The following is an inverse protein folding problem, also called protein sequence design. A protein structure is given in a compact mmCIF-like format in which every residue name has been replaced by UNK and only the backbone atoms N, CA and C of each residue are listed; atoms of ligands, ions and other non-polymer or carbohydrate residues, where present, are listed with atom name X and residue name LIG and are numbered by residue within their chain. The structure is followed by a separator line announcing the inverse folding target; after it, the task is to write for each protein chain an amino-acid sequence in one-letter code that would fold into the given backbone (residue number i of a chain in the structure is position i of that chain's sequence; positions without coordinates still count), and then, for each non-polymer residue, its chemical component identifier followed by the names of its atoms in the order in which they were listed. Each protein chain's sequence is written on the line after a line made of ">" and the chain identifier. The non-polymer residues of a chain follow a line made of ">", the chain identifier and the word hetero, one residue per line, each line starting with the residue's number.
data_IF_187399472187
#
_entry.id   IF_187399472187
#
_cell.length_a   1.000
_cell.length_b   1.000
_cell.length_c   1.000
_cell.angle_alpha   90.00
_cell.angle_beta   90.00
_cell.angle_gamma   90.00
#
_symmetry.space_group_name_H-M   'P 1'
#
loop_
_entity.id
_entity.type
_entity.pdbx_description
1 polymer ?
#
# COMPACT_ATOMS: atom_id res chain seq x y z
N UNK A 1 -46.21 -16.80 42.89
CA UNK A 1 -46.35 -16.08 43.79
C UNK A 1 -45.53 -14.90 42.86
N UNK A 2 -46.59 -14.31 42.37
CA UNK A 2 -46.50 -12.86 42.36
C UNK A 2 -45.77 -12.16 43.20
N UNK A 3 -44.93 -10.87 43.00
CA UNK A 3 -45.01 -9.69 43.88
C UNK A 3 -45.04 -8.42 42.34
N UNK A 4 -45.75 -7.88 42.28
CA UNK A 4 -45.71 -6.26 41.80
C UNK A 4 -44.94 -5.20 42.13
N UNK A 5 -44.76 -4.09 41.52
CA UNK A 5 -45.76 -3.08 41.29
C UNK A 5 -44.51 -1.87 40.66
N UNK A 6 -45.01 -1.24 39.91
CA UNK A 6 -44.89 0.49 39.21
C UNK A 6 -44.21 1.64 39.69
N UNK A 7 -43.37 1.96 38.44
CA UNK A 7 -44.22 3.27 38.16
C UNK A 7 -43.66 3.90 36.98
N UNK A 8 -44.40 4.37 36.12
CA UNK A 8 -44.68 5.11 34.40
C UNK A 8 -44.90 6.46 35.01
N UNK A 9 -44.38 7.50 33.82
CA UNK A 9 -45.07 8.97 33.72
C UNK A 9 -43.99 10.12 33.78
N UNK A 10 -43.49 11.20 32.68
CA UNK A 10 -43.86 11.93 32.29
C UNK A 10 -43.36 12.34 30.80
N UNK A 11 -43.51 12.97 30.06
CA UNK A 11 -44.79 13.08 29.09
C UNK A 11 -44.10 14.09 28.13
N UNK A 12 -44.58 13.78 27.13
CA UNK A 12 -44.93 14.22 25.45
C UNK A 12 -45.91 15.96 25.72
N UNK A 13 -45.28 16.72 24.87
CA UNK A 13 -46.33 17.69 24.49
C UNK A 13 -46.52 18.61 22.99
N UNK A 14 -47.04 17.58 22.30
CA UNK A 14 -47.24 18.15 20.73
C UNK A 14 -48.79 19.30 20.51
N UNK A 15 -48.18 19.88 19.43
CA UNK A 15 -49.18 20.96 18.48
C UNK A 15 -49.48 22.38 18.97
N UNK A 16 -49.47 23.11 18.34
CA UNK A 16 -50.31 23.66 16.41
C UNK A 16 -49.84 24.61 15.76
N UNK A 17 -49.34 24.56 14.69
CA UNK A 17 -50.78 25.29 14.02
C UNK A 17 -50.62 26.82 13.17
N UNK A 18 -50.74 27.35 12.33
CA UNK A 18 -50.87 27.27 10.67
C UNK A 18 -50.49 28.41 10.17
N UNK A 19 -50.17 28.34 8.64
CA UNK A 19 -50.39 29.07 7.35
C UNK A 19 -50.25 30.86 7.18
N UNK A 20 -49.83 31.26 6.07
CA UNK A 20 -50.01 30.95 4.33
C UNK A 20 -49.12 32.64 3.86
N UNK A 21 -48.79 32.55 3.17
CA UNK A 21 -48.74 33.50 1.92
C UNK A 21 -47.82 34.54 1.62
N UNK A 22 -46.97 35.69 0.58
CA UNK A 22 -46.18 36.52 0.36
C UNK A 22 -45.92 37.62 -0.48
N UNK A 23 -44.84 38.24 -0.14
CA UNK A 23 -43.99 39.34 -1.30
C UNK A 23 -45.05 40.71 -0.87
N UNK A 24 -43.82 41.85 -1.12
CA UNK A 24 -42.78 41.91 -1.96
C UNK A 24 -41.83 43.19 -1.81
N UNK A 25 -40.78 43.20 -2.48
CA UNK A 25 -39.92 44.47 -2.95
C UNK A 25 -39.90 46.10 -1.59
N UNK A 26 -38.08 46.24 -1.72
CA UNK A 26 -37.98 47.59 -1.95
C UNK A 26 -36.56 47.78 -1.13
N UNK A 27 -35.45 48.16 -2.11
CA UNK A 27 -34.62 49.21 -1.42
C UNK A 27 -34.84 51.02 -1.93
N UNK A 28 -33.81 51.48 -1.48
CA UNK A 28 -32.31 51.83 -0.84
C UNK A 28 -32.41 53.21 -0.10
N UNK A 29 -31.53 53.62 0.51
CA UNK A 29 -31.14 55.15 0.10
C UNK A 29 -30.15 55.31 1.56
N UNK A 30 -28.99 55.77 1.18
CA UNK A 30 -28.32 56.93 2.27
C UNK A 30 -27.18 56.32 3.18
N UNK A 31 -25.98 56.81 3.29
CA UNK A 31 -24.71 57.35 2.77
C UNK A 31 -24.39 58.14 3.83
N UNK A 32 -22.87 57.91 4.30
CA UNK A 32 -21.41 58.73 4.37
C UNK A 32 -22.00 59.56 5.95
N UNK A 33 -20.00 59.30 6.66
CA UNK A 33 -19.96 60.14 7.51
C UNK A 33 -18.39 60.02 8.07
N UNK A 34 -17.46 60.60 7.53
CA UNK A 34 -15.89 60.35 7.76
C UNK A 34 -15.60 61.25 8.56
N UNK A 35 -13.99 60.93 9.39
CA UNK A 35 -13.14 61.78 9.81
C UNK A 35 -12.67 61.38 11.07
N UNK A 36 -11.37 61.14 11.14
CA UNK A 36 -10.31 61.61 10.99
C UNK A 36 -9.82 61.90 12.25
N UNK A 37 -8.07 61.41 12.57
CA UNK A 37 -7.17 62.11 13.09
C UNK A 37 -6.50 62.28 14.92
N UNK A 38 -6.31 61.50 15.24
CA UNK A 38 -5.10 62.79 15.95
C UNK A 38 -3.63 61.58 16.28
N UNK A 39 -2.71 62.19 15.70
CA UNK A 39 -1.49 61.28 16.50
C UNK A 39 -0.73 62.49 18.06
N UNK A 40 -0.12 61.70 18.62
CA UNK A 40 1.27 62.47 19.65
C UNK A 40 2.09 61.88 20.23
N UNK A 41 3.27 61.65 20.06
CA UNK A 41 4.38 62.15 20.97
C UNK A 41 4.79 61.00 23.02
N UNK A 42 5.50 60.30 22.62
CA UNK A 42 6.78 60.12 23.24
C UNK A 42 7.08 60.58 24.27
N UNK A 43 7.92 60.06 25.75
CA UNK A 43 8.24 60.55 26.54
C UNK A 43 9.16 59.41 27.42
N UNK A 44 10.45 59.95 27.76
CA UNK A 44 11.53 58.67 28.26
C UNK A 44 11.65 58.53 29.89
N UNK A 45 12.33 57.43 29.86
CA UNK A 45 12.97 56.80 31.48
C UNK A 45 13.20 57.71 32.39
N UNK A 46 13.02 56.84 33.80
CA UNK A 46 14.36 56.16 33.86
C UNK A 46 14.22 55.33 35.27
N UNK A 47 15.38 54.28 35.33
CA UNK A 47 16.01 53.67 36.21
C UNK A 47 15.63 52.86 37.34
N UNK A 48 16.09 51.61 38.11
CA UNK A 48 17.01 51.67 38.90
C UNK A 48 17.05 49.55 39.11
N UNK A 49 17.80 48.91 39.12
CA UNK A 49 18.53 47.99 39.96
C UNK A 49 18.25 48.10 41.51
N UNK A 50 18.84 46.65 42.20
CA UNK A 50 20.01 45.99 42.98
C UNK A 50 20.07 44.85 42.34
N UNK A 51 21.30 44.35 42.44
CA UNK A 51 21.72 42.99 42.53
C UNK A 51 21.45 41.92 44.43
N UNK A 52 21.40 41.11 44.35
CA UNK A 52 21.81 40.67 45.45
C UNK A 52 22.16 38.85 45.20
N UNK A 53 23.57 38.40 44.96
CA UNK A 53 24.05 37.09 45.46
C UNK A 53 23.93 36.30 45.96
N UNK A 54 23.91 34.79 46.47
CA UNK A 54 24.18 33.64 46.79
C UNK A 54 24.61 32.49 46.12
N UNK A 55 25.83 31.23 46.74
CA UNK A 55 26.31 30.75 46.00
C UNK A 55 26.23 29.21 47.00
N UNK A 56 26.99 28.13 46.59
CA UNK A 56 27.10 26.88 46.82
C UNK A 56 25.53 25.50 46.50
N UNK A 57 25.77 24.47 46.14
CA UNK A 57 26.86 23.65 46.52
C UNK A 57 26.25 22.34 45.82
N UNK A 58 27.29 21.58 45.20
CA UNK A 58 27.20 19.99 44.44
C UNK A 58 27.34 19.24 45.68
N UNK A 59 27.02 17.98 45.35
CA UNK A 59 26.50 16.99 46.30
C UNK A 59 27.32 15.51 45.76
N UNK A 60 28.17 15.07 46.48
CA UNK A 60 28.81 13.86 46.00
C UNK A 60 28.56 12.63 46.37
N UNK A 61 28.60 10.96 45.83
CA UNK A 61 28.66 9.95 45.88
C UNK A 61 28.06 9.02 46.74
N UNK A 62 28.10 7.64 47.05
CA UNK A 62 29.00 6.99 46.23
C UNK A 62 28.98 5.01 45.78
N UNK A 63 29.92 4.58 45.29
CA UNK A 63 30.05 3.06 44.95
C UNK A 63 29.10 2.05 44.00
N UNK A 64 30.16 1.44 43.13
CA UNK A 64 30.89 0.15 42.81
C UNK A 64 30.66 -0.41 41.58
N UNK A 65 32.00 -0.60 41.00
CA UNK A 65 32.24 -1.77 40.09
C UNK A 65 32.17 -1.53 38.71
N UNK A 66 33.28 -2.31 37.51
CA UNK A 66 34.22 -2.96 37.59
C UNK A 66 34.48 -3.44 36.39
N UNK A 67 35.73 -3.02 35.56
CA UNK A 67 36.30 -3.52 34.47
C UNK A 67 36.97 -4.77 34.69
N UNK A 68 37.42 -5.47 33.54
CA UNK A 68 38.72 -5.44 32.50
C UNK A 68 38.02 -5.92 31.34
N UNK A 69 39.12 -5.25 30.28
CA UNK A 69 40.57 -5.51 29.90
C UNK A 69 40.52 -6.55 28.83
N UNK A 70 41.22 -6.37 27.47
CA UNK A 70 41.62 -7.37 26.77
C UNK A 70 42.76 -8.39 27.01
N UNK A 71 42.68 -9.33 26.20
CA UNK A 71 44.02 -10.50 26.14
C UNK A 71 43.11 -11.27 24.83
N UNK A 72 43.81 -11.19 23.52
CA UNK A 72 44.70 -11.80 23.12
C UNK A 72 44.42 -13.38 22.48
N UNK A 73 44.33 -13.97 20.91
CA UNK A 73 43.79 -15.28 20.67
C UNK A 73 45.35 -15.64 20.96
N UNK A 74 45.05 -17.06 21.01
CA UNK A 74 45.76 -18.17 20.56
C UNK A 74 45.84 -19.25 19.07
N UNK A 75 46.90 -18.93 18.28
CA UNK A 75 47.31 -19.79 17.28
C UNK A 75 47.31 -21.25 17.55
N UNK A 76 46.54 -22.33 16.79
CA UNK A 76 47.11 -24.07 16.85
C UNK A 76 46.24 -24.53 15.86
N UNK A 77 47.80 -24.85 15.37
CA UNK A 77 48.25 -26.08 13.96
C UNK A 77 47.44 -27.35 14.10
N UNK A 78 47.19 -27.69 13.17
CA UNK A 78 47.02 -29.04 12.79
C UNK A 78 45.84 -29.99 12.41
N UNK A 79 45.18 -30.84 11.61
CA UNK A 79 45.64 -31.97 10.82
C UNK A 79 45.16 -32.28 9.70
N UNK A 80 45.89 -32.84 8.74
CA UNK A 80 44.80 -33.39 7.45
C UNK A 80 44.74 -35.22 7.96
N UNK A 81 43.79 -36.09 8.11
CA UNK A 81 43.68 -37.22 7.00
C UNK A 81 42.66 -37.44 5.71
N UNK A 82 42.77 -37.25 4.54
CA UNK A 82 43.33 -38.25 3.65
C UNK A 82 41.97 -39.42 3.39
N UNK A 83 42.04 -39.54 2.47
CA UNK A 83 40.71 -40.37 1.72
C UNK A 83 40.93 -42.04 2.02
N UNK A 84 40.18 -42.75 1.26
CA UNK A 84 40.52 -44.20 0.51
C UNK A 84 40.27 -43.91 -1.02
N UNK A 85 40.86 -44.26 -2.05
CA UNK A 85 40.49 -44.93 -3.49
C UNK A 85 40.63 -46.14 -2.72
N UNK A 86 39.86 -46.78 -3.72
CA UNK A 86 39.49 -47.27 -5.33
C UNK A 86 39.15 -48.29 -5.59
N UNK A 87 38.11 -48.62 -6.84
CA UNK A 87 38.51 -49.66 -7.75
C UNK A 87 37.78 -49.60 -9.17
N UNK A 88 38.07 -48.90 -9.83
CA UNK A 88 38.60 -49.51 -11.54
C UNK A 88 37.47 -50.35 -12.27
N UNK A 89 37.97 -49.50 -13.64
CA UNK A 89 36.77 -50.11 -14.33
C UNK A 89 37.21 -49.01 -15.86
N UNK A 90 38.38 -49.22 -16.52
CA UNK A 90 38.72 -48.91 -18.02
C UNK A 90 37.44 -49.69 -19.11
N UNK A 91 37.74 -48.92 -20.12
CA UNK A 91 38.36 -48.93 -20.94
C UNK A 91 37.56 -48.17 -22.20
N UNK A 92 38.56 -47.28 -23.30
CA UNK A 92 38.84 -46.77 -24.49
C UNK A 92 38.02 -46.94 -25.83
N UNK A 93 37.81 -46.82 -26.78
CA UNK A 93 37.69 -46.99 -28.03
C UNK A 93 36.64 -46.44 -28.79
N UNK A 94 37.57 -45.65 -29.58
CA UNK A 94 37.01 -44.73 -30.78
C UNK A 94 37.31 -45.64 -32.15
N UNK A 95 36.34 -45.08 -33.09
CA UNK A 95 36.38 -45.50 -34.54
C UNK A 95 35.37 -45.85 -35.13
N UNK A 96 35.73 -45.46 -36.70
CA UNK A 96 34.65 -44.95 -37.43
C UNK A 96 34.33 -45.95 -38.35
N UNK A 97 32.95 -44.91 -39.45
CA UNK A 97 32.85 -45.33 -40.31
C UNK A 97 31.67 -46.44 -41.30
N UNK A 98 30.93 -46.51 -41.79
CA UNK A 98 29.92 -47.41 -42.73
C UNK A 98 28.76 -47.18 -42.87
N UNK A 99 28.04 -46.29 -43.77
CA UNK A 99 27.17 -46.25 -44.59
C UNK A 99 27.27 -47.36 -46.03
N UNK A 100 26.22 -47.87 -46.36
CA UNK A 100 24.75 -47.49 -46.62
C UNK A 100 23.72 -48.37 -46.80
N UNK A 101 22.32 -47.75 -46.82
CA UNK A 101 21.18 -48.70 -48.05
C UNK A 101 20.08 -48.93 -46.84
N UNK A 102 19.01 -48.16 -46.83
CA UNK A 102 17.74 -48.90 -47.94
C UNK A 102 17.05 -48.04 -47.93
N UNK A 103 15.63 -47.37 -48.28
CA UNK A 103 14.74 -46.93 -48.67
C UNK A 103 13.11 -47.07 -48.66
N UNK A 104 12.61 -46.33 -47.95
CA UNK A 104 11.17 -46.56 -48.17
C UNK A 104 10.33 -45.60 -47.81
N UNK A 105 9.08 -44.70 -48.17
CA UNK A 105 8.72 -43.72 -48.60
C UNK A 105 7.68 -42.95 -47.45
N UNK A 106 7.52 -42.29 -47.41
CA UNK A 106 6.07 -41.49 -47.07
C UNK A 106 5.14 -41.51 -46.49
N UNK A 107 4.77 -40.65 -45.50
CA UNK A 107 3.09 -40.39 -45.56
C UNK A 107 3.25 -39.26 -44.31
N UNK A 108 2.70 -37.44 -44.49
CA UNK A 108 2.77 -36.90 -44.22
C UNK A 108 1.10 -36.81 -43.74
N UNK A 109 1.20 -37.16 -42.35
CA UNK A 109 -0.18 -37.20 -41.64
C UNK A 109 -0.36 -35.59 -40.80
N UNK A 110 -0.71 -34.42 -41.30
CA UNK A 110 -1.28 -33.48 -40.76
C UNK A 110 -2.55 -33.94 -39.39
N UNK A 111 -1.94 -34.01 -38.20
CA UNK A 111 -2.88 -33.79 -36.89
C UNK A 111 -2.95 -32.87 -36.51
N UNK A 112 -4.13 -32.41 -36.65
CA UNK A 112 -5.01 -30.88 -36.37
C UNK A 112 -5.53 -31.34 -35.05
N UNK A 113 -4.05 -31.21 -34.36
CA UNK A 113 -4.69 -31.04 -32.42
C UNK A 113 -5.40 -30.14 -32.34
N UNK A 114 -6.45 -29.47 -32.36
CA UNK A 114 -7.56 -29.16 -31.67
C UNK A 114 -7.18 -28.49 -30.41
N UNK A 115 -7.41 -27.01 -30.27
CA UNK A 115 -7.10 -26.26 -29.33
C UNK A 115 -8.24 -26.41 -27.96
N UNK A 116 -7.84 -27.08 -26.98
CA UNK A 116 -8.65 -27.85 -26.04
C UNK A 116 -8.82 -26.35 -24.96
N UNK A 117 -9.46 -25.72 -25.54
CA UNK A 117 -9.63 -24.44 -24.08
C UNK A 117 -10.50 -25.11 -23.18
N UNK A 118 -9.37 -25.13 -22.32
CA UNK A 118 -9.71 -25.20 -20.78
C UNK A 118 -10.79 -23.98 -20.00
N UNK A 119 -12.10 -24.30 -20.22
CA UNK A 119 -12.75 -24.01 -19.44
C UNK A 119 -13.77 -25.18 -18.25
N UNK A 120 -12.95 -24.62 -17.13
CA UNK A 120 -13.88 -24.80 -15.94
C UNK A 120 -12.41 -24.89 -14.89
N UNK A 121 -11.73 -23.38 -14.93
CA UNK A 121 -10.80 -22.96 -13.80
C UNK A 121 -12.09 -22.74 -12.93
N UNK A 122 -11.98 -23.15 -11.69
CA UNK A 122 -13.12 -22.50 -10.81
C UNK A 122 -12.77 -20.99 -10.59
N UNK A 123 -13.28 -20.28 -10.75
CA UNK A 123 -14.11 -18.86 -10.13
C UNK A 123 -13.49 -18.41 -8.91
N UNK A 124 -12.47 -17.55 -9.07
CA UNK A 124 -11.75 -17.10 -8.24
C UNK A 124 -12.80 -17.02 -6.67
N UNK A 125 -12.28 -17.18 -5.98
CA UNK A 125 -12.97 -16.82 -4.37
C UNK A 125 -13.48 -15.18 -4.19
N UNK A 126 -12.64 -14.32 -4.34
CA UNK A 126 -13.19 -12.86 -4.50
C UNK A 126 -13.90 -12.71 -5.46
N UNK A 127 -14.15 -13.33 -6.39
CA UNK A 127 -15.50 -12.95 -7.43
C UNK A 127 -16.54 -13.49 -7.41
N UNK A 128 -16.67 -14.79 -6.77
CA UNK A 128 -17.83 -15.60 -6.19
C UNK A 128 -18.94 -14.57 -5.25
N UNK A 129 -20.27 -15.00 -5.73
CA UNK A 129 -20.97 -14.24 -4.53
C UNK A 129 -21.05 -14.87 -3.24
N UNK A 130 -21.51 -14.38 -2.32
CA UNK A 130 -21.60 -12.85 -1.92
C UNK A 130 -20.61 -12.20 -1.68
N UNK A 131 -19.07 -12.38 -1.93
CA UNK A 131 -18.23 -11.74 -1.96
C UNK A 131 -17.97 -10.51 -2.70
N UNK A 132 -18.27 -10.86 -3.80
CA UNK A 132 -17.61 -9.47 -4.97
C UNK A 132 -18.94 -8.44 -4.97
N UNK A 133 -20.21 -8.71 -4.34
CA UNK A 133 -20.99 -7.54 -3.77
C UNK A 133 -20.70 -6.75 -2.40
N UNK A 134 -20.19 -7.52 -1.83
CA UNK A 134 -19.25 -7.25 -0.23
C UNK A 134 -18.65 -6.08 -0.50
N UNK A 135 -19.72 -4.58 0.14
CA UNK A 135 -18.47 -3.22 0.05
C UNK A 135 -19.07 -2.76 0.99
N UNK A 136 -18.36 -1.50 1.99
CA UNK A 136 -18.70 -0.36 2.71
C UNK A 136 -19.45 0.46 1.87
N UNK A 137 -19.25 1.00 0.85
CA UNK A 137 -19.63 1.94 0.40
C UNK A 137 -21.14 1.59 -0.56
N UNK A 138 -21.96 2.00 -0.64
CA UNK A 138 -22.95 2.02 -1.80
C UNK A 138 -23.32 3.32 -2.65
N UNK A 139 -22.17 3.79 -3.91
CA UNK A 139 -22.33 4.30 -4.30
C UNK A 139 -20.24 4.56 -5.03
N UNK A 140 -20.08 5.77 -6.17
CA UNK A 140 -19.15 5.89 -6.70
C UNK A 140 -18.18 6.43 -5.77
N UNK A 141 -17.11 6.09 -5.66
CA UNK A 141 -15.82 7.13 -5.21
C UNK A 141 -15.31 7.84 -5.33
N UNK A 142 -16.14 8.30 -7.09
CA UNK A 142 -15.82 9.58 -8.07
C UNK A 142 -15.91 11.12 -7.03
N UNK A 143 -16.37 11.39 -6.29
CA UNK A 143 -16.40 12.36 -5.26
C UNK A 143 -15.03 12.97 -4.48
N UNK A 144 -15.01 11.72 -3.79
CA UNK A 144 -13.61 11.67 -3.21
C UNK A 144 -12.27 11.45 -3.68
N UNK A 145 -12.26 11.08 -5.04
CA UNK A 145 -10.97 10.82 -5.76
C UNK A 145 -10.89 12.18 -6.62
N UNK A 146 -11.72 13.02 -6.70
CA UNK A 146 -11.78 14.55 -7.98
C UNK A 146 -11.37 15.58 -6.69
N UNK A 147 -9.56 16.08 -7.54
CA UNK A 147 -9.09 17.09 -7.28
C UNK A 147 -9.74 18.20 -6.34
N UNK A 148 -9.65 18.40 -5.54
CA UNK A 148 -10.77 19.24 -4.87
C UNK A 148 -10.03 20.96 -5.67
N UNK A 149 -10.71 22.29 -5.40
CA UNK A 149 -10.88 23.35 -6.34
C UNK A 149 -9.63 24.07 -5.63
N UNK A 150 -8.79 24.30 -6.56
CA UNK A 150 -7.60 25.13 -6.08
C UNK A 150 -6.10 24.26 -5.66
N UNK A 151 -6.67 23.13 -5.40
CA UNK A 151 -5.26 22.66 -4.73
C UNK A 151 -4.59 21.95 -5.91
N UNK A 152 -3.25 21.88 -5.50
CA UNK A 152 -2.29 21.53 -6.34
C UNK A 152 -2.57 20.11 -6.64
N UNK A 153 -1.87 19.52 -7.80
CA UNK A 153 -2.31 18.30 -8.02
C UNK A 153 -0.96 17.58 -7.48
N UNK A 154 0.13 17.77 -7.60
CA UNK A 154 1.15 17.34 -6.67
C UNK A 154 0.69 16.71 -5.47
N UNK A 155 0.41 17.68 -4.46
CA UNK A 155 -0.29 17.42 -3.06
C UNK A 155 -1.57 16.93 -3.35
N UNK A 156 -2.39 16.81 -3.89
CA UNK A 156 -3.53 15.60 -3.54
C UNK A 156 -2.95 14.24 -4.17
N UNK A 157 -1.76 14.14 -4.84
CA UNK A 157 -1.41 12.82 -5.35
C UNK A 157 -0.72 12.18 -4.43
N UNK A 158 0.47 13.12 -3.82
CA UNK A 158 1.22 12.98 -2.29
C UNK A 158 0.44 12.37 -0.99
N UNK A 159 -0.32 13.30 -0.92
CA UNK A 159 -1.55 13.17 0.27
C UNK A 159 -2.61 11.36 -0.01
N UNK A 160 -3.18 11.45 -0.97
CA UNK A 160 -3.51 10.05 -1.49
C UNK A 160 -2.56 8.73 -1.60
N UNK A 161 -1.33 9.11 -1.96
CA UNK A 161 -0.39 7.61 -2.19
C UNK A 161 0.33 7.10 -0.89
N UNK A 162 0.57 8.46 0.25
CA UNK A 162 1.26 8.57 1.27
C UNK A 162 -0.32 7.78 2.64
N UNK A 163 -1.30 7.79 2.64
CA UNK A 163 -2.39 7.45 2.93
C UNK A 163 -3.08 5.79 1.92
N UNK A 164 -2.85 5.27 1.01
CA UNK A 164 -2.78 4.34 0.71
C UNK A 164 -2.13 3.35 0.92
N UNK A 165 -0.71 3.87 0.82
CA UNK A 165 0.21 2.96 1.33
C UNK A 165 0.34 2.75 2.85
N UNK A 166 -0.31 3.17 3.51
CA UNK A 166 -0.39 3.64 5.11
C UNK A 166 -1.46 2.14 5.12
N UNK A 167 -2.78 2.45 4.93
CA UNK A 167 -3.57 1.33 4.44
C UNK A 167 -3.57 0.20 3.98
N UNK A 168 -2.61 0.01 2.85
CA UNK A 168 -2.15 -1.16 2.84
C UNK A 168 -1.39 -2.06 3.42
N UNK A 169 -0.60 -1.11 4.08
CA UNK A 169 1.00 -1.91 5.31
C UNK A 169 -0.29 -1.93 6.21
N UNK A 170 -0.98 -1.70 6.69
CA UNK A 170 -1.96 -2.15 7.57
C UNK A 170 -2.76 -3.46 7.41
N UNK A 171 -3.23 -3.56 6.18
CA UNK A 171 -4.13 -4.22 5.51
C UNK A 171 -2.78 -5.68 5.91
N UNK A 172 -2.26 -5.77 4.81
CA UNK A 172 -0.52 -6.99 4.75
C UNK A 172 -0.10 -6.61 6.04
N UNK A 173 0.10 -6.30 7.03
CA UNK A 173 0.19 -6.64 8.85
C UNK A 173 -0.97 -7.90 9.36
N UNK A 174 -2.07 -7.75 8.98
CA UNK A 174 -2.95 -8.99 9.26
C UNK A 174 -2.57 -10.35 8.41
N UNK A 175 -2.50 -10.41 7.35
CA UNK A 175 -2.43 -11.59 6.76
C UNK A 175 -0.58 -11.97 6.57
N UNK A 176 0.17 -10.92 7.00
CA UNK A 176 1.49 -11.57 7.00
C UNK A 176 2.12 -12.85 7.36
N UNK A 177 0.99 -12.80 8.82
CA UNK A 177 1.49 -14.44 9.76
C UNK A 177 1.08 -15.38 8.85
N UNK A 178 0.05 -15.52 7.75
CA UNK A 178 -0.22 -16.78 6.61
C UNK A 178 0.73 -16.65 5.62
N UNK A 179 0.73 -15.59 4.79
CA UNK A 179 2.01 -15.18 3.91
C UNK A 179 3.56 -15.96 3.95
N UNK A 180 3.60 -17.11 4.27
CA UNK A 180 5.00 -17.70 4.49
C UNK A 180 6.17 -18.12 3.28
N UNK A 181 7.20 -18.02 2.95
CA UNK A 181 7.76 -18.55 2.34
C UNK A 181 7.74 -19.69 1.75
N UNK A 182 6.80 -21.06 2.71
CA UNK A 182 6.01 -22.34 2.08
C UNK A 182 5.15 -22.75 1.56
N UNK A 183 3.95 -21.25 1.63
CA UNK A 183 2.58 -21.07 1.34
C UNK A 183 3.10 -20.34 -0.02
N UNK A 184 3.59 -19.68 0.11
CA UNK A 184 4.33 -18.69 -1.35
C UNK A 184 5.44 -18.14 -1.22
N UNK A 185 5.79 -19.90 -2.15
CA UNK A 185 7.20 -19.34 -2.60
C UNK A 185 7.85 -18.43 -3.51
N UNK A 186 6.90 -18.10 -4.27
CA UNK A 186 7.23 -16.79 -5.27
C UNK A 186 5.86 -15.61 -5.40
N UNK A 187 6.43 -14.60 -5.52
CA UNK A 187 5.58 -13.32 -5.67
C UNK A 187 4.03 -13.40 -6.91
N UNK A 188 3.68 -14.40 -6.48
CA UNK A 188 2.72 -14.41 -7.73
C UNK A 188 1.32 -13.71 -7.68
N UNK A 189 0.33 -13.49 -8.69
CA UNK A 189 -0.98 -13.22 -8.98
C UNK A 189 -2.26 -14.06 -10.03
N UNK A 190 -1.75 -15.02 -9.71
CA UNK A 190 -3.13 -16.64 -9.98
C UNK A 190 -1.93 -17.17 -10.95
N UNK A 191 -1.92 -17.90 -11.80
CA UNK A 191 -1.77 -18.88 -12.20
C UNK A 191 -0.77 -18.19 -13.69
N UNK A 192 -0.82 -16.86 -14.04
CA UNK A 192 -0.45 -16.87 -15.51
C UNK A 192 0.97 -15.10 -15.10
N UNK A 193 0.77 -15.06 -13.89
CA UNK A 193 1.55 -13.78 -13.37
C UNK A 193 1.96 -13.60 -12.30
N UNK A 194 3.89 -14.14 -12.66
CA UNK A 194 4.68 -13.72 -11.70
C UNK A 194 5.31 -12.33 -11.37
N UNK A 195 6.18 -12.07 -10.43
CA UNK A 195 6.35 -10.63 -9.92
C UNK A 195 7.92 -10.91 -9.52
N UNK A 196 8.64 -10.26 -10.84
CA UNK A 196 10.24 -10.41 -10.49
C UNK A 196 10.58 -8.94 -9.54
N UNK A 197 11.48 -9.13 -8.95
CA UNK A 197 11.81 -7.74 -8.19
C UNK A 197 13.18 -7.49 -8.80
N UNK A 198 13.91 -6.02 -9.38
CA UNK A 198 14.61 -5.58 -9.84
C UNK A 198 15.58 -5.39 -8.86
N UNK A 199 16.97 -6.03 -8.61
CA UNK A 199 18.14 -5.45 -7.71
C UNK A 199 18.65 -4.47 -8.15
N UNK A 200 19.87 -3.61 -7.28
CA UNK A 200 20.31 -2.88 -7.53
C UNK A 200 21.13 -2.83 -8.82
N UNK A 201 21.72 -3.87 -9.24
CA UNK A 201 22.31 -3.52 -10.43
C UNK A 201 21.32 -4.56 -11.92
N UNK A 202 20.17 -3.72 -11.30
CA UNK A 202 18.82 -3.91 -12.55
C UNK A 202 18.45 -5.39 -13.07
N UNK A 203 19.45 -6.61 -12.55
CA UNK A 203 18.82 -7.80 -12.35
C UNK A 203 17.26 -8.37 -12.00
N UNK A 204 16.46 -8.92 -13.05
CA UNK A 204 15.37 -9.53 -12.63
C UNK A 204 15.42 -10.96 -11.57
N UNK A 205 15.51 -11.04 -10.31
CA UNK A 205 15.24 -11.79 -9.21
C UNK A 205 13.96 -12.32 -8.86
N UNK A 206 14.01 -13.40 -8.93
CA UNK A 206 12.41 -14.85 -8.33
C UNK A 206 12.70 -14.42 -6.75
N UNK A 207 11.85 -13.24 -5.58
CA UNK A 207 11.78 -13.95 -4.43
C UNK A 207 10.30 -14.84 -3.97
N UNK A 208 10.07 -15.32 -2.65
CA UNK A 208 9.36 -15.18 -1.51
C UNK A 208 8.33 -14.17 -1.70
N UNK A 209 6.76 -14.70 -1.97
CA UNK A 209 5.87 -13.51 -1.66
C UNK A 209 6.42 -12.06 -0.32
N UNK A 210 6.32 -12.93 0.74
CA UNK A 210 6.77 -12.37 2.28
C UNK A 210 7.70 -11.26 1.88
N UNK A 211 8.73 -11.88 0.87
CA UNK A 211 10.40 -11.02 1.05
C UNK A 211 10.16 -10.27 0.02
N UNK A 212 9.49 -10.29 -0.66
CA UNK A 212 8.85 -9.24 -1.80
C UNK A 212 8.00 -8.12 -1.55
N UNK A 213 6.75 -8.55 -0.89
CA UNK A 213 6.45 -7.41 -0.24
C UNK A 213 6.83 -6.70 0.75
N UNK A 214 7.77 -7.15 1.50
CA UNK A 214 8.16 -6.35 2.58
C UNK A 214 9.67 -5.49 1.93
N UNK A 215 10.39 -6.18 1.10
CA UNK A 215 10.95 -5.29 0.30
C UNK A 215 10.36 -3.49 -0.55
N UNK A 216 9.06 -4.52 -1.09
CA UNK A 216 8.06 -3.34 -2.00
C UNK A 216 7.53 -2.26 -0.38
N UNK A 217 7.15 -2.27 0.50
CA UNK A 217 6.44 -1.54 1.44
C UNK A 217 7.73 -1.27 2.07
N UNK A 218 8.99 -1.18 2.22
CA UNK A 218 10.00 -0.86 2.94
C UNK A 218 10.59 0.32 1.29
N UNK A 219 10.40 -0.05 0.41
CA UNK A 219 10.99 1.10 -0.73
C UNK A 219 9.92 1.97 -1.06
N UNK A 220 8.89 1.74 -0.78
CA UNK A 220 7.84 2.78 -1.05
C UNK A 220 7.81 3.60 0.24
N UNK A 221 7.56 3.10 1.63
CA UNK A 221 8.18 3.93 2.74
C UNK A 221 8.88 5.05 2.77
N UNK A 222 10.35 4.39 1.84
CA UNK A 222 11.47 5.47 2.37
C UNK A 222 11.36 6.50 0.88
N UNK A 223 10.68 6.17 -0.19
CA UNK A 223 9.94 7.20 -0.96
C UNK A 223 9.07 8.36 -0.58
N UNK A 224 8.06 7.63 0.09
CA UNK A 224 7.10 8.99 0.34
C UNK A 224 8.03 9.36 1.74
N UNK A 225 8.64 9.29 2.32
CA UNK A 225 9.12 9.70 3.58
C UNK A 225 10.71 11.04 3.03
N UNK A 226 11.00 10.73 1.57
CA UNK A 226 11.96 11.62 1.05
C UNK A 226 12.07 13.00 0.55
N UNK A 227 11.93 13.27 1.85
CA UNK A 227 12.02 15.33 1.12
C UNK A 227 12.69 15.70 -0.39
N UNK A 228 13.36 14.51 -0.95
CA UNK A 228 13.33 15.24 -2.27
C UNK A 228 12.78 15.46 -3.10
N UNK A 229 11.64 14.20 -2.82
CA UNK A 229 10.47 13.52 -4.01
C UNK A 229 9.28 13.79 -3.47
N UNK A 230 9.19 13.89 -1.93
CA UNK A 230 7.94 13.95 -1.48
C UNK A 230 8.31 15.00 -0.35
N UNK A 231 8.11 16.51 -1.20
CA UNK A 231 8.18 18.07 0.19
C UNK A 231 7.38 18.33 0.95
N UNK A 232 7.80 18.21 2.17
CA UNK A 232 6.91 18.48 3.33
C UNK A 232 7.09 20.03 3.51
N UNK A 233 8.06 20.82 3.16
CA UNK A 233 8.49 22.27 3.34
C UNK A 233 7.35 23.07 2.72
N UNK A 234 6.46 24.28 3.52
CA UNK A 234 5.54 25.01 2.27
C UNK A 234 6.17 25.35 1.29
N UNK A 235 6.33 25.58 0.22
CA UNK A 235 6.38 26.36 -1.02
C UNK A 235 7.61 25.67 -1.54
N UNK A 236 7.67 24.21 -1.50
CA UNK A 236 8.74 23.29 -1.96
C UNK A 236 8.01 22.54 -3.49
N UNK A 237 8.51 23.04 -4.26
CA UNK A 237 8.07 22.62 -5.64
C UNK A 237 8.51 21.05 -5.82
N UNK A 238 7.34 20.12 -6.22
CA UNK A 238 7.43 19.13 -6.61
C UNK A 238 8.93 18.57 -7.91
N UNK A 239 9.71 17.92 -7.32
CA UNK A 239 10.40 17.21 -8.48
C UNK A 239 9.66 17.16 -10.05
N UNK A 240 10.46 17.31 -11.26
CA UNK A 240 9.90 16.75 -12.56
C UNK A 240 9.86 15.55 -12.58
N UNK A 241 9.98 14.60 -11.71
CA UNK A 241 9.89 13.28 -11.74
C UNK A 241 8.74 12.71 -11.07
N UNK A 242 8.27 13.67 -10.25
CA UNK A 242 7.34 13.13 -9.61
C UNK A 242 6.34 12.28 -9.83
N UNK A 243 5.52 12.84 -10.78
CA UNK A 243 4.52 11.79 -11.10
C UNK A 243 4.92 10.35 -11.77
N UNK A 244 6.42 10.78 -12.21
CA UNK A 244 6.70 9.16 -12.77
C UNK A 244 6.73 8.13 -11.02
N UNK A 245 7.37 8.39 -10.25
CA UNK A 245 7.36 8.15 -9.45
C UNK A 245 6.33 7.73 -8.52
N UNK A 246 5.06 8.50 -8.37
CA UNK A 246 4.03 8.27 -8.36
C UNK A 246 3.33 7.00 -9.23
N UNK A 247 3.38 6.81 -10.31
CA UNK A 247 2.80 5.50 -10.97
C UNK A 247 4.01 4.70 -10.86
N UNK A 248 5.50 4.65 -10.24
CA UNK A 248 5.81 3.38 -9.97
C UNK A 248 4.98 2.88 -8.80
N UNK A 249 4.86 4.14 -7.46
CA UNK A 249 4.72 3.82 -6.20
C UNK A 249 3.49 2.95 -6.27
N UNK A 250 2.00 3.46 -7.29
CA UNK A 250 0.96 3.18 -7.65
C UNK A 250 1.37 1.32 -8.13
N UNK A 251 2.03 0.97 -9.25
CA UNK A 251 1.93 -0.22 -9.42
C UNK A 251 2.67 -0.93 -8.77
N UNK A 252 3.58 -0.82 -7.30
CA UNK A 252 3.99 -1.26 -6.87
C UNK A 252 3.05 -1.97 -5.53
N UNK A 253 2.44 -1.06 -4.77
CA UNK A 253 0.94 -1.20 -4.39
C UNK A 253 0.07 -1.69 -5.27
N UNK A 254 -0.33 -2.12 -5.91
CA UNK A 254 -1.12 -3.31 -7.42
C UNK A 254 -1.01 -4.22 -7.06
N UNK A 255 0.45 -4.68 -7.36
CA UNK A 255 1.20 -5.95 -6.82
C UNK A 255 0.77 -6.61 -5.95
N UNK A 256 1.02 -5.90 -5.24
CA UNK A 256 0.47 -6.40 -3.03
C UNK A 256 -0.78 -7.00 -3.48
N UNK A 257 -1.44 -6.03 -3.69
CA UNK A 257 -3.29 -6.05 -3.67
C UNK A 257 -3.46 -7.62 -4.28
N UNK A 258 -2.53 -7.41 -5.93
CA UNK A 258 -3.14 -8.40 -6.66
C UNK A 258 -3.01 -10.04 -5.83
N UNK A 259 -1.86 -9.90 -5.11
CA UNK A 259 -1.10 -10.95 -4.44
C UNK A 259 -1.90 -11.65 -2.99
N UNK A 260 -2.57 -10.51 -2.14
CA UNK A 260 -3.48 -10.55 -1.74
C UNK A 260 -5.23 -11.42 -1.87
N UNK A 261 -5.71 -10.80 -2.95
CA UNK A 261 -6.62 -11.19 -3.56
C UNK A 261 -6.68 -12.78 -4.20
N UNK A 262 -5.30 -12.87 -4.58
CA UNK A 262 -5.31 -14.25 -5.35
C UNK A 262 -4.93 -15.66 -4.23
N UNK A 263 -4.01 -15.09 -3.19
CA UNK A 263 -3.21 -15.80 -2.42
C UNK A 263 -4.07 -16.24 -1.32
N UNK A 264 -4.37 -15.17 -0.32
CA UNK A 264 -4.96 -14.41 1.14
C UNK A 264 -6.84 -14.20 1.03
N UNK A 265 -7.56 -14.03 0.00
CA UNK A 265 -8.32 -13.76 0.37
C UNK A 265 -9.42 -14.97 1.11
N UNK A 266 -9.06 -15.99 1.15
CA UNK A 266 -9.56 -16.73 2.84
C UNK A 266 -9.46 -16.47 3.55
N UNK A 267 -8.41 -15.85 4.08
CA UNK A 267 -8.02 -15.28 5.27
C UNK A 267 -8.61 -14.17 5.45
N UNK A 268 -8.83 -13.08 4.86
CA UNK A 268 -9.83 -12.00 4.37
C UNK A 268 -11.04 -12.33 4.96
N UNK A 269 -11.54 -13.54 4.24
CA UNK A 269 -12.92 -13.79 4.22
C UNK A 269 -13.01 -13.99 5.91
N UNK A 270 -12.01 -15.31 6.64
CA UNK A 270 -12.52 -15.58 7.54
C UNK A 270 -11.99 -14.35 9.14
N UNK A 271 -11.28 -13.50 8.74
CA UNK A 271 -11.73 -12.47 9.45
C UNK A 271 -12.79 -11.22 9.28
N UNK A 272 -13.64 -11.91 8.42
CA UNK A 272 -14.60 -10.94 8.29
C UNK A 272 -14.50 -9.06 7.86
N UNK A 273 -13.25 -9.05 6.89
CA UNK A 273 -12.75 -7.72 6.39
C UNK A 273 -13.08 -7.56 5.09
N UNK A 274 -13.77 -8.25 4.28
CA UNK A 274 -13.53 -8.40 2.72
C UNK A 274 -14.43 -7.23 2.38
N UNK A 275 -15.03 -6.73 3.14
CA UNK A 275 -16.35 -5.02 2.94
C UNK A 275 -15.04 -4.36 2.69
N UNK A 276 -14.05 -4.04 3.98
CA UNK A 276 -13.40 -3.43 4.14
C UNK A 276 -12.06 -3.50 2.92
N UNK A 277 -11.75 -4.55 2.63
CA UNK A 277 -10.87 -4.70 1.44
C UNK A 277 -11.16 -4.32 0.04
N UNK A 278 -12.26 -4.84 -0.21
CA UNK A 278 -13.06 -4.61 -1.52
C UNK A 278 -12.73 -3.39 -1.34
N UNK A 279 -13.89 -2.20 -0.83
CA UNK A 279 -13.89 -0.68 -0.40
C UNK A 279 -12.86 -0.08 -0.50
N UNK A 280 -11.50 -0.46 -0.08
CA UNK A 280 -10.48 -0.09 -0.52
C UNK A 280 -9.62 -0.17 -1.97
N UNK A 281 -9.68 -1.60 -2.33
CA UNK A 281 -9.39 -1.78 -3.38
C UNK A 281 -10.12 -0.64 -4.60
N UNK A 282 -11.59 -0.76 -4.56
CA UNK A 282 -12.25 0.42 -5.56
C UNK A 282 -11.48 1.74 -5.43
N UNK A 283 -11.69 2.14 -3.97
CA UNK A 283 -11.38 3.14 -3.73
C UNK A 283 -9.82 3.58 -4.80
N UNK A 284 -8.98 2.65 -4.75
CA UNK A 284 -7.23 2.84 -5.23
C UNK A 284 -7.41 2.56 -6.60
N UNK A 285 -8.28 2.13 -7.14
CA UNK A 285 -8.78 1.57 -9.01
C UNK A 285 -9.25 3.19 -9.38
N UNK A 286 -10.40 3.64 -8.87
CA UNK A 286 -10.58 4.69 -9.01
C UNK A 286 -9.96 5.83 -9.02
N UNK A 287 -9.04 5.99 -8.00
CA UNK A 287 -8.08 7.27 -7.78
C UNK A 287 -6.86 6.84 -9.33
N UNK A 288 -6.64 5.30 -9.31
CA UNK A 288 -5.33 5.92 -10.27
C UNK A 288 -6.25 5.35 -11.66
N UNK A 289 -7.71 5.19 -11.69
CA UNK A 289 -7.88 5.62 -13.35
C UNK A 289 -8.16 7.31 -13.64
N UNK A 290 -8.60 7.43 -12.53
CA UNK A 290 -8.73 9.17 -12.36
C UNK A 290 -7.29 10.35 -12.72
N UNK A 291 -6.06 9.58 -12.37
CA UNK A 291 -5.25 9.97 -12.82
C UNK A 291 -4.34 9.52 -13.31
N UNK A 292 -4.29 8.69 -14.31
CA UNK A 292 -3.84 7.77 -15.16
C UNK A 292 -2.48 7.09 -14.53
N UNK A 293 -2.41 6.61 -13.36
CA UNK A 293 -1.56 6.34 -12.88
C UNK A 293 -0.81 5.06 -13.28
N UNK A 294 -1.63 3.57 -13.78
CA UNK A 294 -1.30 2.51 -13.68
C UNK A 294 -1.94 2.30 -15.32
N UNK A 295 -0.88 1.69 -16.02
CA UNK A 295 -1.68 1.51 -17.47
C UNK A 295 -2.43 0.20 -17.51
N UNK A 296 -3.46 0.30 -18.32
CA UNK A 296 -4.81 -0.87 -18.24
C UNK A 296 -3.61 -2.22 -18.84
N UNK A 297 -2.88 -2.31 -19.20
CA UNK A 297 -2.03 -4.21 -19.21
C UNK A 297 -1.96 -4.41 -17.62
N UNK A 298 -1.25 -3.43 -17.02
CA UNK A 298 -0.81 -3.84 -16.04
C UNK A 298 -1.86 -4.28 -14.63
N UNK A 299 -2.97 -3.66 -15.32
CA UNK A 299 -4.02 -4.03 -14.19
C UNK A 299 -4.60 -5.35 -14.53
N UNK A 300 -4.08 -6.37 -15.46
CA UNK A 300 -4.14 -7.55 -16.46
C UNK A 300 -4.80 -8.57 -15.32
N UNK A 301 -4.19 -8.55 -14.07
CA UNK A 301 -4.35 -9.99 -13.33
C UNK A 301 -5.71 -9.48 -12.43
N UNK A 302 -5.90 -8.63 -12.19
CA UNK A 302 -7.45 -7.68 -11.16
C UNK A 302 -8.42 -7.36 -12.20
N UNK A 303 -8.37 -7.44 -13.71
CA UNK A 303 -9.09 -6.39 -14.34
C UNK A 303 -10.88 -6.90 -14.55
N UNK A 304 -10.49 -8.42 -14.63
CA UNK A 304 -11.88 -8.83 -14.25
C UNK A 304 -13.03 -8.47 -12.66
N UNK A 305 -11.90 -8.60 -12.13
CA UNK A 305 -12.85 -7.43 -10.12
C UNK A 305 -13.07 -6.28 -10.75
N UNK A 306 -11.86 -5.82 -11.29
CA UNK A 306 -12.40 -4.27 -11.97
C UNK A 306 -13.47 -4.20 -12.80
N UNK A 307 -13.80 -5.37 -13.72
CA UNK A 307 -14.95 -4.48 -14.18
C UNK A 307 -16.35 -5.13 -13.83
N UNK A 308 -15.89 -6.27 -12.66
CA UNK A 308 -17.07 -6.68 -12.03
C UNK A 308 -17.48 -4.93 -11.01
N UNK A 309 -16.79 -4.49 -10.56
CA UNK A 309 -16.86 -3.09 -9.84
C UNK A 309 -17.51 -1.96 -10.38
N UNK A 310 -16.92 -1.94 -11.69
CA UNK A 310 -17.48 -0.67 -12.56
C UNK A 310 -19.27 -1.21 -13.05
N UNK A 311 -19.12 -2.67 -13.28
CA UNK A 311 -20.22 -2.88 -13.42
C UNK A 311 -21.50 -2.39 -12.15
N UNK A 312 -21.05 -2.29 -11.11
CA UNK A 312 -21.53 -2.21 -9.78
C UNK A 312 -21.91 -0.67 -9.82
N UNK A 313 -21.33 0.16 -10.32
CA UNK A 313 -20.94 1.13 -10.22
C UNK A 313 -20.36 1.98 -9.15
N UNK A 314 -19.77 1.56 -8.70
CA UNK A 314 -18.54 1.21 -7.64
C UNK A 314 -17.14 2.41 -7.98
N UNK A 315 -16.73 1.82 -9.03
CA UNK A 315 -15.82 2.44 -10.19
C UNK A 315 -16.22 2.80 -11.37
N UNK A 316 -16.35 4.23 -11.88
CA UNK A 316 -15.80 4.85 -13.23
C UNK A 316 -15.08 4.71 -14.19
#
# INVERSE_FOLDING_TARGET
>A
MSFLHSIRGFGRSSKNKKKEEPGPSASPLYSHGNGSASALRRSQSPTKSPQKSARYTAPTSPTKRSKPAQQRSPTRRSQVPASPQSQFGQASGAGANGQPLSSSQSQVSKSSQQTSSNKDEPLPLYRCEPFVKTALVKGSYKTIVQLPKYVDIGEWLALNIFEMNAHLNSFYGVVSDYCTVESCPTMSAGPHTNYLWADNNGQAIQLPAPQYIDYVLTWISNKINDQSVFPTKSGGAFPPNFTKDCKNISRQMFRVFAHIYYAHFDTIVHLSVEAHWNSFFAHFISFVKEYNLIERSELEPLLPLIEDFEAQGKIN
#
